data_IF_314720558263
#
_entry.id   IF_314720558263
#
_cell.length_a   1.000
_cell.length_b   1.000
_cell.length_c   1.000
_cell.angle_alpha   90.00
_cell.angle_beta   90.00
_cell.angle_gamma   90.00
#
_symmetry.space_group_name_H-M   'P 1'
#
loop_
_entity.id
_entity.type
_entity.pdbx_description
1 polymer ?
#
# COMPACT_ATOMS: atom_id res chain seq x y z
N UNK A 1 -13.02 -8.97 -0.36
CA UNK A 1 -13.36 -9.73 0.87
C UNK A 1 -12.13 -9.99 1.47
N UNK A 2 -11.46 -8.63 2.38
CA UNK A 2 -10.22 -8.52 2.77
C UNK A 2 -10.14 -9.42 3.81
N UNK A 3 -10.95 -9.72 4.61
CA UNK A 3 -11.10 -10.96 5.49
C UNK A 3 -10.61 -12.40 5.38
N UNK A 4 -10.66 -12.51 4.07
CA UNK A 4 -10.40 -14.03 3.48
C UNK A 4 -9.15 -13.93 2.88
N UNK A 5 -8.28 -12.64 3.30
CA UNK A 5 -6.54 -12.39 2.15
C UNK A 5 -6.07 -13.35 3.05
N UNK A 6 -5.01 -14.32 1.98
CA UNK A 6 -4.33 -15.36 2.32
C UNK A 6 -3.13 -14.75 3.12
N UNK A 7 -2.84 -13.62 2.29
CA UNK A 7 -1.31 -12.97 2.65
C UNK A 7 -1.88 -11.96 4.49
N UNK A 8 -3.03 -12.05 4.86
CA UNK A 8 -3.45 -11.28 6.02
C UNK A 8 -3.33 -12.83 6.98
N UNK A 9 -3.57 -13.52 6.88
CA UNK A 9 -3.45 -14.88 7.72
C UNK A 9 -2.06 -15.37 7.36
N UNK A 10 -1.48 -15.44 6.63
CA UNK A 10 0.11 -15.60 6.47
C UNK A 10 0.54 -14.71 7.87
N UNK A 11 0.36 -13.35 7.72
CA UNK A 11 0.55 -12.13 8.39
C UNK A 11 0.38 -12.41 9.75
N UNK A 12 -0.78 -12.48 10.21
CA UNK A 12 -1.15 -12.98 11.68
C UNK A 12 -0.70 -14.33 12.04
N UNK A 13 0.19 -15.06 11.46
CA UNK A 13 0.36 -16.02 12.31
C UNK A 13 1.67 -15.94 12.85
N UNK A 14 2.20 -15.09 12.11
CA UNK A 14 3.65 -14.41 12.77
C UNK A 14 3.81 -13.20 13.22
N UNK A 15 2.95 -12.20 13.25
CA UNK A 15 2.26 -10.71 13.79
C UNK A 15 1.02 -11.02 14.21
N UNK A 16 0.60 -11.52 15.09
CA UNK A 16 -1.11 -12.13 15.63
C UNK A 16 -1.33 -10.10 15.61
N UNK A 17 -0.69 -9.12 16.18
CA UNK A 17 -0.84 -8.20 16.41
C UNK A 17 -0.82 -6.99 15.61
N UNK A 18 -0.07 -7.48 14.43
CA UNK A 18 0.07 -6.24 13.00
C UNK A 18 0.98 -5.47 13.61
N UNK A 19 2.00 -5.37 14.41
CA UNK A 19 2.65 -4.50 15.01
C UNK A 19 4.21 -4.22 13.78
N UNK A 20 3.98 -4.74 12.89
CA UNK A 20 5.25 -4.46 12.27
C UNK A 20 4.65 -5.28 10.53
N UNK A 21 3.38 -5.02 10.93
CA UNK A 21 2.76 -5.46 8.80
C UNK A 21 2.48 -4.13 8.29
N UNK A 22 2.53 -4.27 7.27
CA UNK A 22 2.17 -2.46 6.56
C UNK A 22 1.08 -3.08 5.39
N UNK A 23 -0.06 -2.94 5.20
CA UNK A 23 -1.31 -3.21 4.44
C UNK A 23 -0.69 -2.73 2.73
N UNK A 24 -0.36 -3.25 1.84
CA UNK A 24 -0.57 -2.60 0.46
C UNK A 24 -1.44 -3.03 -0.53
N UNK A 25 -2.78 -2.58 -0.79
CA UNK A 25 -3.31 -2.58 -1.34
C UNK A 25 -3.54 -2.47 -2.76
N UNK A 26 -3.43 -3.59 -3.67
CA UNK A 26 -3.44 -3.31 -5.18
C UNK A 26 -4.45 -3.22 -6.09
N UNK A 27 -4.30 -2.55 -7.21
CA UNK A 27 -5.70 -3.13 -8.23
C UNK A 27 -6.60 -2.15 -7.93
N UNK A 28 -7.20 -0.80 -7.73
CA UNK A 28 -8.30 -0.24 -6.80
C UNK A 28 -8.88 0.61 -8.18
N UNK A 29 -7.63 0.54 -9.29
CA UNK A 29 -8.84 1.11 -10.75
C UNK A 29 -9.82 -0.04 -10.92
N UNK A 30 -9.57 -1.28 -10.89
CA UNK A 30 -10.55 -2.40 -11.07
C UNK A 30 -11.94 -2.91 -10.17
N UNK A 31 -11.94 -1.66 -9.54
CA UNK A 31 -12.88 -2.05 -8.20
C UNK A 31 -14.50 -1.64 -9.01
N UNK A 32 -15.57 -2.56 -9.17
CA UNK A 32 -16.87 -2.24 -9.33
C UNK A 32 -17.53 -1.17 -8.92
N UNK A 33 -18.13 -0.37 -10.18
CA UNK A 33 -18.86 0.86 -9.75
C UNK A 33 -19.84 0.28 -7.93
N UNK A 34 -19.77 1.44 -7.54
CA UNK A 34 -20.43 1.36 -6.52
C UNK A 34 -19.51 0.73 -5.06
N UNK A 35 -18.66 0.42 -5.46
CA UNK A 35 -18.05 -0.32 -4.39
C UNK A 35 -16.29 0.64 -4.15
N UNK A 36 -15.36 0.67 -3.04
CA UNK A 36 -14.32 1.67 -2.90
C UNK A 36 -13.40 0.66 -1.73
N UNK A 37 -12.54 1.26 -1.94
CA UNK A 37 -11.49 0.66 -0.89
C UNK A 37 -10.88 1.68 0.82
N UNK A 38 -12.55 2.72 0.74
CA UNK A 38 -11.75 4.08 1.70
C UNK A 38 -11.98 3.78 2.56
N UNK A 39 -12.43 2.93 3.28
CA UNK A 39 -13.17 2.35 4.80
C UNK A 39 -11.57 1.52 4.87
N UNK A 40 -11.01 0.63 4.26
CA UNK A 40 -9.65 -0.20 4.47
C UNK A 40 -8.35 0.66 4.76
N UNK A 41 -8.06 2.02 3.62
CA UNK A 41 -7.48 2.52 3.54
C UNK A 41 -6.79 3.74 4.43
N UNK A 42 -8.52 4.17 5.27
CA UNK A 42 -8.51 5.02 6.59
C UNK A 42 -8.91 4.08 7.63
N UNK A 43 -7.64 2.57 7.58
CA UNK A 43 -7.63 1.57 8.44
C UNK A 43 -9.11 1.58 9.60
N UNK A 44 -9.87 1.41 9.07
CA UNK A 44 -11.11 1.34 9.86
C UNK A 44 -11.97 -0.20 9.93
N UNK A 45 -11.47 -0.79 8.59
CA UNK A 45 -11.99 -2.01 8.28
C UNK A 45 -11.02 -3.20 9.51
N UNK A 46 -9.51 -3.04 8.98
CA UNK A 46 -8.75 -4.13 9.61
C UNK A 46 -7.32 -3.19 10.10
N UNK A 47 -7.46 -2.45 11.43
CA UNK A 47 -6.77 -1.93 11.84
C UNK A 47 -5.44 -2.17 11.83
N UNK A 48 -4.32 -2.09 10.97
CA UNK A 48 -2.63 -2.19 11.25
C UNK A 48 -2.03 -1.04 11.98
N UNK A 49 -0.65 -1.24 12.67
CA UNK A 49 -0.31 -0.35 13.11
C UNK A 49 0.58 0.43 11.79
N UNK A 50 0.54 0.27 10.98
CA UNK A 50 1.54 0.79 9.95
C UNK A 50 0.96 1.11 8.98
N UNK A 51 -0.72 1.14 9.06
CA UNK A 51 -1.48 1.28 8.25
C UNK A 51 -1.40 0.63 6.88
N UNK A 52 -2.61 1.21 5.86
CA UNK A 52 -2.78 0.73 4.54
C UNK A 52 -2.37 1.91 3.50
N UNK A 53 -2.19 1.43 2.86
CA UNK A 53 -1.21 1.98 1.28
C UNK A 53 -1.68 1.23 -0.13
N UNK A 54 -2.04 2.01 -0.60
CA UNK A 54 -2.95 2.05 -1.63
C UNK A 54 -2.30 2.26 -2.83
N UNK A 55 -2.15 1.16 -4.05
CA UNK A 55 -1.25 1.30 -5.61
C UNK A 55 -1.88 1.14 -6.60
N UNK A 56 -1.67 1.16 -7.49
CA UNK A 56 -2.24 1.28 -9.05
C UNK A 56 -0.60 0.69 -9.88
N UNK A 57 -0.28 -0.54 -10.91
CA UNK A 57 0.14 -1.20 -11.02
C UNK A 57 -0.52 -1.09 -12.53
N UNK A 58 1.12 -1.63 -13.54
CA UNK A 58 0.48 -1.46 -14.59
C UNK A 58 -0.41 -2.38 -15.39
N UNK A 59 -1.24 -2.76 -15.88
CA UNK A 59 -2.05 -3.34 -16.60
C UNK A 59 -1.23 -4.79 -17.77
N UNK A 60 -2.07 -5.73 -17.72
CA UNK A 60 -1.31 -6.59 -18.57
C UNK A 60 -1.08 -6.01 -20.07
N UNK A 61 -2.68 -4.71 -20.74
CA UNK A 61 -2.26 -4.59 -21.80
C UNK A 61 -1.06 -3.49 -21.91
N UNK A 62 -1.33 -2.16 -20.99
CA UNK A 62 0.35 -1.27 -20.93
C UNK A 62 1.35 -2.22 -20.86
N UNK A 63 2.05 -3.39 -20.29
CA UNK A 63 2.83 -3.99 -20.41
C UNK A 63 2.81 -4.33 -21.79
N UNK A 64 2.04 -5.07 -22.46
CA UNK A 64 2.18 -4.72 -24.21
C UNK A 64 2.60 -4.16 -24.90
N UNK A 65 1.95 -2.80 -24.13
CA UNK A 65 2.12 -1.81 -25.04
C UNK A 65 4.01 -1.25 -24.61
N UNK A 66 4.35 -1.68 -24.00
CA UNK A 66 5.75 -1.05 -23.14
C UNK A 66 5.57 -0.05 -22.42
N UNK A 67 4.55 -0.03 -21.84
CA UNK A 67 4.56 1.61 -20.87
C UNK A 67 5.97 1.77 -19.87
N UNK A 68 6.42 2.43 -19.61
CA UNK A 68 7.77 3.33 -19.27
C UNK A 68 7.07 3.36 -17.77
N UNK A 69 7.97 2.22 -16.55
CA UNK A 69 7.86 3.04 -15.10
C UNK A 69 7.56 4.13 -14.92
N UNK A 70 7.58 4.89 -15.43
CA UNK A 70 7.79 6.94 -15.56
C UNK A 70 6.58 6.89 -15.83
N UNK A 71 5.46 6.59 -16.81
CA UNK A 71 4.51 6.85 -17.22
C UNK A 71 3.66 6.18 -15.93
N UNK A 72 3.58 5.05 -15.99
CA UNK A 72 3.04 4.27 -14.83
C UNK A 72 2.54 4.94 -13.77
N UNK A 73 3.75 5.60 -12.69
CA UNK A 73 3.86 6.03 -11.97
C UNK A 73 2.85 7.34 -11.84
N UNK A 74 3.20 8.50 -12.66
CA UNK A 74 2.90 9.58 -13.66
C UNK A 74 1.01 9.20 -13.75
N UNK A 75 0.52 8.10 -14.10
CA UNK A 75 -0.66 7.55 -14.56
C UNK A 75 -1.33 7.31 -13.01
N UNK A 76 -0.34 6.43 -11.94
CA UNK A 76 -0.87 6.34 -10.83
C UNK A 76 -1.04 7.43 -9.85
N UNK A 77 -0.53 8.54 -9.71
CA UNK A 77 -0.83 9.72 -9.38
C UNK A 77 -1.65 9.97 -9.76
N UNK A 78 -2.03 10.48 -10.89
CA UNK A 78 -3.40 10.73 -11.46
C UNK A 78 -4.34 10.49 -11.50
N UNK A 79 -4.24 8.81 -11.58
CA UNK A 79 -5.44 8.09 -10.70
C UNK A 79 -6.01 8.59 -9.31
N UNK A 80 -5.26 8.67 -8.26
CA UNK A 80 -5.61 9.19 -7.04
C UNK A 80 -6.31 10.81 -7.00
N UNK A 81 -5.87 11.12 -7.37
CA UNK A 81 -5.58 12.74 -7.38
C UNK A 81 -7.41 13.22 -8.09
N UNK A 82 -7.92 12.41 -9.21
CA UNK A 82 -8.70 12.80 -10.04
C UNK A 82 -10.11 11.75 -9.42
N UNK A 83 -9.33 10.60 -8.68
CA UNK A 83 -10.81 9.33 -8.32
C UNK A 83 -11.75 10.50 -6.99
N UNK A 84 -12.80 10.87 -7.24
CA UNK A 84 -13.58 11.31 -6.28
C UNK A 84 -13.43 10.68 -4.42
N UNK A 85 -13.10 8.93 -4.73
CA UNK A 85 -13.01 8.55 -3.65
C UNK A 85 -11.90 8.40 -3.39
N UNK A 86 -10.71 8.72 -3.83
CA UNK A 86 -9.49 8.67 -2.96
C UNK A 86 -8.48 10.04 -3.06
N UNK A 87 -9.32 11.17 -3.63
CA UNK A 87 -8.59 12.21 -4.01
C UNK A 87 -8.32 13.20 -2.42
N UNK A 88 -8.83 12.60 -1.45
CA UNK A 88 -8.52 13.21 -0.52
C UNK A 88 -7.31 12.56 0.69
N UNK A 89 -7.17 11.08 0.23
CA UNK A 89 -5.45 10.57 0.54
C UNK A 89 -4.46 10.27 -0.09
N UNK A 90 -4.70 10.92 -1.36
CA UNK A 90 -3.56 11.02 -2.94
C UNK A 90 -2.41 11.45 -2.15
N UNK A 91 -1.86 12.15 -1.57
CA UNK A 91 -0.96 12.39 -0.62
C UNK A 91 -0.35 11.12 -0.03
N UNK A 92 -0.87 10.25 0.76
CA UNK A 92 -0.72 9.36 0.99
C UNK A 92 -0.87 8.13 0.93
N UNK A 93 -0.70 7.57 -0.81
CA UNK A 93 -1.13 6.55 -1.69
C UNK A 93 -0.29 6.80 -2.78
N UNK A 94 0.14 5.51 -3.27
CA UNK A 94 0.76 5.33 -4.52
C UNK A 94 2.31 4.81 -4.79
N UNK A 95 2.84 4.22 -5.04
CA UNK A 95 4.25 3.54 -5.29
C UNK A 95 5.35 3.95 -4.93
N UNK A 96 5.73 6.15 -4.61
CA UNK A 96 5.99 6.46 -4.31
C UNK A 96 6.28 6.68 -2.91
N UNK A 97 4.71 6.90 -2.31
CA UNK A 97 4.47 7.03 -1.38
C UNK A 97 5.20 5.60 -0.27
N UNK A 98 4.41 4.77 -1.38
CA UNK A 98 5.47 3.19 0.08
C UNK A 98 6.37 2.72 0.05
N UNK A 99 7.39 3.47 -1.02
CA UNK A 99 9.08 3.15 -1.20
C UNK A 99 9.58 4.63 -0.14
N UNK A 100 9.04 5.59 -0.11
CA UNK A 100 9.73 6.53 0.53
C UNK A 100 9.05 6.15 2.48
N UNK A 101 7.86 5.50 2.63
CA UNK A 101 7.42 5.04 4.21
C UNK A 101 8.36 3.74 4.50
N UNK A 102 8.85 2.55 3.72
CA UNK A 102 9.02 1.65 3.27
C UNK A 102 10.73 1.64 3.67
N UNK A 103 11.28 2.89 3.61
CA UNK A 103 12.58 3.35 3.79
C UNK A 103 13.37 3.61 4.71
N UNK A 104 12.06 4.56 5.59
CA UNK A 104 11.88 5.36 6.78
C UNK A 104 11.36 4.17 7.80
N UNK A 105 10.97 3.38 7.44
CA UNK A 105 10.46 1.91 8.46
C UNK A 105 11.99 1.21 8.42
N UNK A 106 12.46 1.01 7.01
CA UNK A 106 13.76 0.01 7.19
C UNK A 106 15.19 0.43 8.51
N UNK A 107 14.93 1.90 8.03
CA UNK A 107 15.99 2.81 8.64
C UNK A 107 15.97 3.05 10.60
N UNK A 108 14.59 3.01 10.67
CA UNK A 108 14.03 2.91 12.19
C UNK A 108 14.58 1.73 12.46
N UNK A 109 14.29 0.63 12.31
CA UNK A 109 14.25 -0.83 12.52
C UNK A 109 15.77 -0.99 12.59
N UNK A 110 16.59 -0.73 11.57
CA UNK A 110 17.82 -0.80 11.57
C UNK A 110 18.71 -0.08 12.67
N UNK A 111 18.54 1.24 13.02
CA UNK A 111 18.86 1.33 14.01
C UNK A 111 18.79 1.59 15.38
N UNK A 112 17.32 0.68 15.75
CA UNK A 112 16.93 0.34 17.03
C UNK A 112 17.63 -1.14 16.97
N UNK A 113 18.28 -2.08 15.75
CA UNK A 113 18.27 -3.10 16.25
C UNK A 113 20.51 -2.74 16.61
N UNK A 114 20.86 -1.65 15.92
CA UNK A 114 22.37 -0.94 16.13
C UNK A 114 23.08 -1.13 17.62
N UNK A 115 22.36 -1.23 18.35
CA UNK A 115 22.79 -0.96 19.79
C UNK A 115 23.32 -2.56 20.28
N UNK A 116 22.50 -3.17 19.68
CA UNK A 116 22.49 -4.51 20.45
C UNK A 116 23.34 -5.49 19.84
N UNK A 117 24.16 -4.95 18.54
CA UNK A 117 25.07 -5.51 17.16
C UNK A 117 26.30 -5.01 17.99
N UNK A 118 26.36 -4.26 18.68
CA UNK A 118 27.76 -3.30 19.38
C UNK A 118 28.16 -3.57 20.57
N UNK A 119 27.60 -4.83 21.31
CA UNK A 119 27.40 -5.45 22.71
C UNK A 119 28.01 -6.57 22.43
#
# INVERSE_FOLDING_TARGET
>A
DLANSVALKAARSVDPEFNRTIGVLTKLDLMDHGTNAVAILENRVLPLKRGWIGVVNRSQKAINENQTMTDAKESERMYFLNSPDYRAMAERMGTDYLAQTMSTILLQHIQRCMPALRA
#
